data_IF_729797946665
#
_entry.id   IF_729797946665
#
_cell.length_a   1.000
_cell.length_b   1.000
_cell.length_c   1.000
_cell.angle_alpha   90.00
_cell.angle_beta   90.00
_cell.angle_gamma   90.00
#
_symmetry.space_group_name_H-M   'P 1'
#
loop_
_entity.id
_entity.type
_entity.pdbx_description
1 polymer ?
#
# COMPACT_ATOMS: atom_id res chain seq x y z
N UNK A 1 -16.68 2.97 19.43
CA UNK A 1 -15.93 1.98 18.97
C UNK A 1 -14.59 2.24 20.48
N UNK A 2 -13.97 3.76 20.38
CA UNK A 2 -12.63 4.20 20.87
C UNK A 2 -13.49 4.04 22.38
N UNK A 3 -14.44 4.83 22.29
CA UNK A 3 -14.47 5.16 23.70
C UNK A 3 -15.15 4.24 24.61
N UNK A 4 -15.29 3.06 24.40
CA UNK A 4 -16.39 1.71 24.56
C UNK A 4 -15.60 0.37 24.58
N UNK A 5 -14.62 0.42 23.72
CA UNK A 5 -13.77 -0.62 23.82
C UNK A 5 -12.67 -1.25 25.49
N UNK A 6 -13.05 -2.34 25.93
CA UNK A 6 -12.24 -2.33 27.34
C UNK A 6 -10.58 -3.09 26.83
N UNK A 7 -10.83 -3.23 25.48
CA UNK A 7 -9.29 -3.93 24.84
C UNK A 7 -9.16 -2.31 23.76
N UNK A 8 -8.04 -1.81 23.77
CA UNK A 8 -7.66 -0.67 22.79
C UNK A 8 -7.62 -1.14 21.09
N UNK A 9 -8.78 -0.77 20.05
CA UNK A 9 -8.50 -1.48 18.99
C UNK A 9 -7.61 -1.32 18.38
N UNK A 10 -7.13 -1.92 17.49
CA UNK A 10 -6.46 -1.82 16.10
C UNK A 10 -7.54 -1.76 14.93
N UNK A 11 -7.06 -0.50 14.36
CA UNK A 11 -8.30 -0.02 13.28
C UNK A 11 -7.24 -0.04 11.92
N UNK A 12 -7.74 -0.25 10.73
CA UNK A 12 -6.97 -0.28 9.38
C UNK A 12 -8.21 0.18 8.89
N UNK A 13 -7.99 1.66 7.82
CA UNK A 13 -8.61 1.89 7.02
C UNK A 13 -8.56 1.72 5.15
N UNK A 14 -8.41 0.86 4.64
CA UNK A 14 -7.68 0.41 3.46
C UNK A 14 -8.33 0.29 2.63
N UNK A 15 -8.51 1.08 1.21
CA UNK A 15 -9.16 1.17 -0.14
C UNK A 15 -7.82 -0.18 -0.88
N UNK A 16 -9.11 -1.02 -1.50
CA UNK A 16 -8.75 -2.23 -2.15
C UNK A 16 -8.32 -1.53 -3.46
N UNK A 17 -8.07 -0.52 -4.37
CA UNK A 17 -7.89 0.31 -5.41
C UNK A 17 -7.59 1.50 -5.57
N UNK A 18 -7.12 2.10 -6.37
CA UNK A 18 -6.81 4.19 -6.45
C UNK A 18 -8.38 3.70 -7.55
N UNK A 19 -8.45 5.21 -7.49
CA UNK A 19 -9.12 5.34 -9.22
C UNK A 19 -9.15 5.17 -10.50
N UNK A 20 -9.53 4.56 -11.43
CA UNK A 20 -9.07 4.53 -13.20
C UNK A 20 -8.78 6.26 -13.60
N UNK A 21 -7.58 6.27 -13.73
CA UNK A 21 -7.21 6.97 -15.29
C UNK A 21 -7.77 7.68 -16.20
N UNK A 22 -8.23 8.42 -16.66
CA UNK A 22 -9.20 9.21 -17.95
C UNK A 22 -8.46 8.62 -18.71
N UNK A 23 -9.03 7.57 -19.64
CA UNK A 23 -9.03 6.78 -20.57
C UNK A 23 -8.83 5.40 -20.39
N UNK A 24 -9.81 4.52 -20.67
CA UNK A 24 -9.64 2.97 -20.53
C UNK A 24 -8.48 2.01 -21.21
N UNK A 25 -7.56 2.43 -21.06
CA UNK A 25 -6.21 1.49 -21.53
C UNK A 25 -5.90 0.82 -20.57
N UNK A 26 -6.74 -0.70 -20.50
CA UNK A 26 -6.30 -1.63 -19.87
C UNK A 26 -4.83 -1.95 -19.91
N UNK A 27 -3.89 -1.48 -20.59
CA UNK A 27 -2.31 -1.69 -21.03
C UNK A 27 -1.70 -1.27 -19.70
N UNK A 28 -1.50 -1.56 -18.22
CA UNK A 28 -0.60 -0.78 -17.31
C UNK A 28 1.03 -0.57 -17.54
N UNK A 29 1.17 -1.60 -18.13
CA UNK A 29 2.69 -1.66 -18.62
C UNK A 29 2.90 -0.34 -19.52
N UNK A 30 1.98 0.49 -20.56
CA UNK A 30 2.33 1.47 -20.81
C UNK A 30 1.79 2.83 -20.47
N UNK A 31 1.24 2.57 -19.22
CA UNK A 31 0.38 4.29 -18.57
C UNK A 31 2.05 4.69 -18.38
N UNK A 32 1.83 5.86 -18.27
CA UNK A 32 2.41 7.17 -17.35
C UNK A 32 2.52 7.03 -16.25
N UNK A 33 3.37 7.81 -15.53
CA UNK A 33 3.92 7.80 -14.17
C UNK A 33 2.58 8.13 -13.60
N UNK A 34 2.26 9.33 -13.53
CA UNK A 34 0.82 10.13 -13.60
C UNK A 34 -0.30 9.08 -13.10
N UNK A 35 -0.82 8.21 -13.86
CA UNK A 35 -1.80 7.30 -14.01
C UNK A 35 -1.30 6.39 -12.99
N UNK A 36 -0.35 5.63 -13.17
CA UNK A 36 -0.22 4.71 -12.81
C UNK A 36 0.13 4.86 -11.19
N UNK A 37 0.25 6.15 -10.57
CA UNK A 37 0.31 6.64 -9.07
C UNK A 37 -1.60 7.05 -9.02
N UNK A 38 -1.98 7.25 -9.44
CA UNK A 38 -3.76 7.52 -9.34
C UNK A 38 -4.20 6.27 -9.21
N UNK A 39 -3.97 4.97 -9.72
CA UNK A 39 -4.40 3.68 -9.82
C UNK A 39 -4.11 2.78 -8.77
N UNK A 40 -2.06 3.09 -8.25
CA UNK A 40 -2.37 2.63 -7.03
C UNK A 40 -2.35 3.26 -5.61
N UNK A 41 -2.25 4.23 -5.98
CA UNK A 41 -2.51 5.33 -4.90
C UNK A 41 -3.92 4.87 -4.34
N UNK A 42 -4.32 4.40 -2.88
CA UNK A 42 -5.04 4.48 -1.96
C UNK A 42 -5.32 4.70 -0.88
N UNK A 43 -6.36 4.92 -0.29
CA UNK A 43 -6.11 4.98 1.58
C UNK A 43 -5.67 3.76 2.06
N UNK A 44 -4.87 3.94 2.88
CA UNK A 44 -4.25 3.09 3.91
C UNK A 44 -3.70 4.29 5.54
N UNK A 45 -4.95 3.95 6.05
CA UNK A 45 -4.83 4.44 7.23
C UNK A 45 -4.91 3.48 8.66
N UNK A 46 -4.02 3.92 9.68
CA UNK A 46 -3.46 3.55 10.52
C UNK A 46 -3.77 3.68 12.18
N UNK A 47 -4.95 3.01 12.65
CA UNK A 47 -5.00 3.40 13.96
C UNK A 47 -4.14 2.44 15.49
N UNK A 48 -3.25 2.78 15.53
CA UNK A 48 -1.99 1.63 16.17
C UNK A 48 -1.93 1.91 17.61
N UNK A 49 -3.17 1.32 18.97
CA UNK A 49 -3.02 1.84 20.44
C UNK A 49 -1.40 1.57 20.54
N UNK A 50 -0.90 2.94 21.67
CA UNK A 50 0.57 2.22 21.99
C UNK A 50 1.71 2.14 21.29
N UNK A 51 1.41 2.61 20.09
CA UNK A 51 2.69 2.16 18.93
C UNK A 51 3.39 3.35 19.12
N UNK A 52 4.64 3.55 18.84
CA UNK A 52 5.11 4.63 18.44
C UNK A 52 4.99 4.80 16.73
N UNK A 53 5.05 6.14 16.54
CA UNK A 53 4.48 6.77 15.10
C UNK A 53 5.46 6.13 13.68
N UNK A 54 6.89 6.38 14.63
CA UNK A 54 7.88 5.99 13.63
C UNK A 54 7.90 4.45 13.13
N UNK A 55 6.59 3.73 13.59
CA UNK A 55 6.96 2.31 13.28
C UNK A 55 6.05 2.28 11.86
N UNK A 56 5.36 3.21 11.40
CA UNK A 56 5.37 3.29 10.13
C UNK A 56 5.67 4.35 9.65
N UNK A 57 6.03 4.47 8.29
CA UNK A 57 6.88 5.60 7.34
C UNK A 57 6.02 6.00 6.01
N UNK A 58 6.21 6.77 5.47
CA UNK A 58 5.52 7.32 4.76
C UNK A 58 5.30 6.44 3.62
N UNK A 59 6.75 5.65 3.17
CA UNK A 59 6.61 4.81 1.56
C UNK A 59 6.29 3.13 1.97
N UNK A 60 5.45 3.29 3.34
CA UNK A 60 4.43 1.30 3.43
C UNK A 60 3.94 1.27 2.34
N UNK A 61 3.42 0.00 2.02
CA UNK A 61 3.03 -0.65 1.48
C UNK A 61 2.00 -1.44 1.80
N UNK A 62 0.78 -1.85 2.02
CA UNK A 62 -0.27 -2.99 2.10
C UNK A 62 0.40 -4.38 2.29
N UNK A 63 1.82 -4.38 1.63
CA UNK A 63 2.37 -5.84 2.02
C UNK A 63 2.99 -6.35 3.04
N UNK A 64 2.91 -4.99 3.88
CA UNK A 64 3.59 -4.96 5.14
C UNK A 64 2.68 -4.79 6.18
N UNK A 65 1.46 -4.21 6.29
CA UNK A 65 0.81 -3.84 7.27
C UNK A 65 0.80 -5.02 8.09
N UNK A 66 0.45 -6.78 7.75
CA UNK A 66 -0.13 -7.57 8.96
C UNK A 66 0.92 -7.88 9.43
N UNK A 67 2.21 -7.89 8.73
CA UNK A 67 3.53 -8.54 9.38
C UNK A 67 3.96 -7.48 10.20
N UNK A 68 3.79 -6.16 10.46
CA UNK A 68 3.93 -4.92 11.20
C UNK A 68 3.14 -5.05 12.17
N UNK A 69 1.95 -5.23 12.39
CA UNK A 69 0.47 -5.27 13.22
C UNK A 69 1.00 -6.86 13.94
N UNK A 70 1.45 -7.63 13.39
CA UNK A 70 1.67 -9.32 14.03
C UNK A 70 2.87 -9.22 14.94
N UNK A 71 3.92 -8.46 14.37
CA UNK A 71 5.13 -8.04 15.39
C UNK A 71 5.19 -7.35 16.39
N UNK A 72 3.93 -6.35 16.41
CA UNK A 72 4.15 -5.39 17.46
C UNK A 72 3.01 -5.93 18.76
N UNK A 73 2.45 -6.77 18.13
CA UNK A 73 0.89 -7.31 19.06
C UNK A 73 1.07 -8.56 19.43
N UNK A 74 1.12 -9.24 18.45
CA UNK A 74 0.93 -11.09 18.28
C UNK A 74 2.12 -11.69 18.65
N UNK A 75 3.31 -11.08 18.89
CA UNK A 75 4.83 -11.97 19.49
C UNK A 75 5.43 -12.27 18.32
N UNK A 76 5.06 -12.12 17.09
CA UNK A 76 5.78 -12.46 15.99
C UNK A 76 6.51 -11.90 15.22
N UNK A 77 7.16 -12.33 14.63
CA UNK A 77 8.73 -12.10 14.14
C UNK A 77 8.56 -12.24 12.26
N UNK A 78 7.68 -11.80 11.80
CA UNK A 78 7.92 -11.76 10.21
C UNK A 78 8.71 -10.99 9.79
N UNK A 79 9.32 -11.12 8.40
CA UNK A 79 10.75 -10.48 7.96
C UNK A 79 9.29 -9.23 7.24
N UNK A 80 9.83 -7.81 6.91
CA UNK A 80 9.19 -6.94 6.44
C UNK A 80 9.80 -7.01 4.81
N UNK A 81 9.01 -7.14 4.11
CA UNK A 81 9.21 -7.31 2.69
C UNK A 81 9.47 -6.01 2.50
N UNK A 82 10.27 -6.08 1.05
CA UNK A 82 10.47 -4.95 0.15
C UNK A 82 9.26 -4.24 -0.82
N UNK A 83 8.50 -3.41 -0.27
CA UNK A 83 7.97 -2.40 -0.80
C UNK A 83 7.90 -2.30 -2.37
N UNK A 84 7.12 -3.08 -2.74
CA UNK A 84 7.06 -3.19 -4.04
C UNK A 84 5.63 -3.33 -4.69
N UNK A 85 5.46 -2.67 -5.88
CA UNK A 85 3.68 -2.62 -5.93
C UNK A 85 3.98 -3.47 -7.88
N UNK A 86 3.06 -4.18 -8.13
CA UNK A 86 3.06 -4.65 -9.73
C UNK A 86 1.63 -4.55 -9.88
N UNK A 87 1.66 -4.53 -11.55
CA UNK A 87 0.55 -4.58 -12.46
C UNK A 87 0.51 -5.66 -13.16
N UNK A 88 -0.84 -6.01 -13.70
CA UNK A 88 -1.05 -7.06 -14.68
C UNK A 88 -1.04 -6.21 -15.42
N UNK A 89 -0.50 -6.69 -16.83
CA UNK A 89 -0.80 -5.62 -18.32
C UNK A 89 -2.17 -5.64 -18.76
N UNK A 90 -3.09 -6.68 -18.59
CA UNK A 90 -4.81 -6.62 -19.06
C UNK A 90 -4.90 -7.57 -18.89
N UNK A 91 -7.17 -7.02 -18.49
CA UNK A 91 -7.36 -8.61 -17.59
C UNK A 91 -7.55 -9.78 -18.24
N UNK A 92 -6.84 -10.13 -18.94
CA UNK A 92 -6.63 -11.57 -19.67
C UNK A 92 -5.33 -12.09 -19.48
N UNK A 93 -4.26 -11.22 -18.67
CA UNK A 93 -3.42 -12.37 -18.12
C UNK A 93 -3.23 -11.42 -16.71
N UNK A 94 -3.92 -11.76 -15.69
CA UNK A 94 -3.91 -11.49 -14.52
C UNK A 94 -2.87 -12.04 -13.63
N UNK A 95 -2.06 -13.44 -14.28
CA UNK A 95 -0.83 -14.12 -13.40
C UNK A 95 0.24 -13.46 -13.83
N UNK A 96 0.36 -12.26 -15.06
CA UNK A 96 1.65 -12.11 -15.19
C UNK A 96 1.71 -10.42 -14.78
N UNK A 97 3.08 -9.95 -14.41
CA UNK A 97 2.76 -8.98 -13.32
C UNK A 97 4.49 -8.41 -14.22
N UNK A 98 3.90 -7.37 -13.61
CA UNK A 98 5.07 -6.07 -14.18
C UNK A 98 5.68 -5.11 -12.95
N UNK A 99 6.82 -5.09 -12.46
CA UNK A 99 7.19 -4.60 -11.14
C UNK A 99 7.35 -2.90 -11.61
N UNK A 100 6.09 -1.70 -10.98
CA UNK A 100 5.76 -0.51 -11.50
C UNK A 100 6.71 0.16 -10.40
N UNK A 101 7.65 -0.39 -9.19
CA UNK A 101 7.83 0.70 -7.79
C UNK A 101 8.45 1.80 -8.40
N UNK A 102 9.82 1.91 -9.04
CA UNK A 102 10.16 2.96 -9.45
C UNK A 102 9.69 3.98 -10.30
N UNK A 103 7.85 3.57 -10.82
CA UNK A 103 7.36 4.23 -11.34
C UNK A 103 6.47 5.38 -10.04
N UNK A 104 6.79 4.62 -9.24
CA UNK A 104 5.77 5.23 -8.14
C UNK A 104 6.75 6.15 -7.17
N UNK A 105 8.01 5.82 -7.27
CA UNK A 105 9.28 6.31 -6.35
C UNK A 105 9.17 7.81 -6.55
N UNK A 106 8.97 8.80 -5.79
CA UNK A 106 9.47 9.95 -6.12
C UNK A 106 10.73 9.96 -6.27
N UNK A 107 11.16 10.96 -7.64
CA UNK A 107 12.62 11.14 -7.82
C UNK A 107 13.11 12.29 -7.02
N UNK A 108 13.64 12.42 -5.56
CA UNK A 108 14.49 13.59 -5.20
C UNK A 108 15.63 13.65 -6.15
N UNK A 109 14.47 15.00 -6.78
CA UNK A 109 15.44 15.86 -7.79
C UNK A 109 14.19 16.86 -7.85
N UNK A 110 14.68 18.17 -6.96
CA UNK A 110 13.94 19.38 -7.22
C UNK A 110 12.36 19.67 -7.37
N UNK A 111 11.97 19.81 -6.19
CA UNK A 111 11.20 20.97 -5.80
C UNK A 111 11.29 21.48 -4.52
#
# INVERSE_FOLDING_TARGET
LLSNSQVPPIIILQADEGPYPPGRSTDWEKMSKAEVRQKMGILNAYYLPNADKNVLYPSITPVNSFRLIFNLYFGTDFELLPDESYVHPDDHHPYKFFNVTDKLRQNNKED
#
